data_IF_356005659737
#
_entry.id   IF_356005659737
#
_cell.length_a   1.000
_cell.length_b   1.000
_cell.length_c   1.000
_cell.angle_alpha   90.00
_cell.angle_beta   90.00
_cell.angle_gamma   90.00
#
_symmetry.space_group_name_H-M   'P 1'
#
loop_
_entity.id
_entity.type
_entity.pdbx_description
1 polymer ?
#
# COMPACT_ATOMS: atom_id res chain seq x y z
N UNK A 1 9.94 -26.37 10.46
CA UNK A 1 10.50 -24.96 10.43
C UNK A 1 10.84 -23.68 9.44
N UNK A 2 11.05 -24.19 8.38
CA UNK A 2 11.51 -24.03 6.95
C UNK A 2 9.93 -22.88 6.61
N UNK A 3 9.04 -23.73 6.36
CA UNK A 3 7.32 -23.31 5.63
C UNK A 3 7.50 -22.40 6.63
N UNK A 4 7.29 -22.51 7.97
CA UNK A 4 6.73 -21.44 9.12
C UNK A 4 7.59 -19.58 8.62
N UNK A 5 9.09 -20.33 8.52
CA UNK A 5 10.05 -18.91 8.29
C UNK A 5 9.30 -18.08 6.66
N UNK A 6 9.15 -19.21 5.53
CA UNK A 6 8.83 -18.56 4.38
C UNK A 6 7.47 -17.93 4.15
N UNK A 7 6.47 -18.23 4.80
CA UNK A 7 5.21 -17.67 4.90
C UNK A 7 4.83 -16.86 5.82
N UNK A 8 5.91 -16.48 6.92
CA UNK A 8 6.24 -15.03 7.46
C UNK A 8 6.47 -14.03 6.69
N UNK A 9 7.16 -14.07 5.16
CA UNK A 9 7.64 -12.96 4.49
C UNK A 9 5.91 -13.09 3.84
N UNK A 10 5.27 -13.97 3.34
CA UNK A 10 3.82 -13.35 3.01
C UNK A 10 2.65 -13.02 3.83
N UNK A 11 2.83 -13.43 5.31
CA UNK A 11 1.89 -12.78 6.08
C UNK A 11 2.30 -11.15 6.27
N UNK A 12 3.63 -10.61 6.30
CA UNK A 12 3.70 -9.63 6.12
C UNK A 12 3.60 -8.16 5.45
N UNK A 13 4.51 -9.27 4.01
CA UNK A 13 3.86 -8.20 3.03
C UNK A 13 2.22 -7.61 2.78
N UNK A 14 1.25 -8.99 3.15
CA UNK A 14 -0.09 -8.59 2.68
C UNK A 14 -0.33 -8.24 4.01
N UNK A 15 0.07 -8.24 5.60
CA UNK A 15 -0.82 -7.33 6.49
C UNK A 15 -0.47 -6.29 6.35
N UNK A 16 0.70 -5.51 6.59
CA UNK A 16 1.36 -4.76 6.87
C UNK A 16 0.93 -3.32 6.10
N UNK A 17 1.32 -3.61 4.72
CA UNK A 17 0.78 -2.88 3.59
C UNK A 17 -0.93 -3.23 3.40
N UNK A 18 -1.68 -3.67 3.65
CA UNK A 18 -3.19 -4.16 3.91
C UNK A 18 -3.35 -3.14 5.21
N UNK A 19 -2.98 -3.11 6.18
CA UNK A 19 -3.73 -2.22 7.08
C UNK A 19 -2.69 -0.91 7.33
N UNK A 20 -2.10 -0.59 6.18
CA UNK A 20 -1.42 0.97 5.68
C UNK A 20 -2.15 1.38 5.18
N UNK A 21 -2.94 1.07 3.83
CA UNK A 21 -3.96 0.72 3.20
C UNK A 21 -5.63 1.18 3.70
N UNK A 22 -5.69 0.43 4.56
CA UNK A 22 -7.43 0.32 5.27
C UNK A 22 -7.05 1.68 6.67
N UNK A 23 -6.28 1.84 7.35
CA UNK A 23 -6.10 2.67 7.95
C UNK A 23 -5.90 4.30 6.85
N UNK A 24 -5.43 4.41 5.88
CA UNK A 24 -4.97 5.42 4.41
C UNK A 24 -6.02 5.95 3.93
N UNK A 25 -7.01 4.97 3.25
CA UNK A 25 -8.33 5.24 2.86
C UNK A 25 -9.42 5.67 4.15
N UNK A 26 -9.15 5.00 4.80
CA UNK A 26 -10.32 5.47 6.46
C UNK A 26 -9.92 7.29 6.92
N UNK A 27 -8.38 7.75 6.74
CA UNK A 27 -8.34 8.75 6.95
C UNK A 27 -8.60 9.86 6.03
N UNK A 28 -8.90 9.37 5.05
CA UNK A 28 -9.14 10.42 3.81
C UNK A 28 -10.49 10.25 3.37
N UNK A 29 -11.41 9.15 3.53
CA UNK A 29 -12.54 8.86 3.37
C UNK A 29 -13.38 9.70 4.25
N UNK A 30 -13.05 9.64 5.87
CA UNK A 30 -13.39 10.44 6.75
C UNK A 30 -13.94 12.16 6.53
N UNK A 31 -12.58 12.76 6.21
CA UNK A 31 -12.37 13.95 5.05
C UNK A 31 -13.20 14.35 3.99
N UNK A 32 -13.55 13.23 3.05
CA UNK A 32 -14.27 13.26 2.36
C UNK A 32 -15.31 13.28 2.52
N UNK A 33 -15.94 13.11 3.23
CA UNK A 33 -17.63 12.53 4.13
C UNK A 33 -17.91 13.58 4.43
N UNK A 34 -16.99 14.59 5.05
CA UNK A 34 -17.25 15.96 5.91
C UNK A 34 -17.49 16.77 4.75
N UNK A 35 -16.66 17.26 3.29
CA UNK A 35 -17.32 18.08 1.98
C UNK A 35 -18.62 17.67 1.46
N UNK A 36 -18.50 16.15 1.60
CA UNK A 36 -19.39 15.19 0.96
C UNK A 36 -20.66 15.66 1.54
N UNK A 37 -21.04 15.61 2.82
CA UNK A 37 -22.36 16.24 3.77
C UNK A 37 -22.79 17.82 2.82
N UNK A 38 -21.71 18.53 2.39
CA UNK A 38 -22.06 19.96 2.16
C UNK A 38 -22.62 20.14 0.98
N UNK A 39 -21.17 18.93 -0.23
CA UNK A 39 -21.61 19.41 -1.28
C UNK A 39 -21.37 17.70 -1.97
N UNK A 40 -22.40 17.52 -1.98
CA UNK A 40 -22.37 16.08 -3.28
C UNK A 40 -21.49 16.05 -4.26
N UNK A 41 -21.74 16.88 -4.70
CA UNK A 41 -21.40 16.86 -6.27
C UNK A 41 -19.62 17.04 -6.53
N UNK A 42 -19.19 17.01 -5.39
CA UNK A 42 -17.43 16.99 -5.23
C UNK A 42 -16.80 15.19 -5.14
N UNK A 43 -17.70 14.59 -5.13
CA UNK A 43 -17.21 12.81 -5.10
C UNK A 43 -16.30 12.35 -6.23
N UNK A 44 -16.29 12.67 -7.51
CA UNK A 44 -15.56 12.08 -8.35
C UNK A 44 -13.60 12.73 -8.07
N UNK A 45 -14.04 14.19 -7.25
CA UNK A 45 -12.73 14.61 -7.50
C UNK A 45 -12.31 14.45 -6.01
N UNK A 46 -12.75 13.74 -4.90
CA UNK A 46 -12.48 13.40 -3.68
C UNK A 46 -12.07 11.73 -3.72
N UNK A 47 -13.20 11.29 -4.27
CA UNK A 47 -12.85 9.55 -4.81
C UNK A 47 -11.52 8.99 -5.20
N UNK A 48 -10.95 9.61 -5.91
CA UNK A 48 -9.30 9.98 -6.48
C UNK A 48 -8.31 9.92 -5.28
N UNK A 49 -8.71 10.88 -4.35
CA UNK A 49 -7.73 11.17 -3.35
C UNK A 49 -7.89 10.14 -2.03
N UNK A 50 -9.48 9.42 -2.31
CA UNK A 50 -9.94 8.55 -0.80
C UNK A 50 -9.13 7.01 -1.65
N UNK A 51 -8.46 6.42 -2.98
CA UNK A 51 -8.44 5.56 -3.49
C UNK A 51 -7.11 5.59 -3.38
N UNK A 52 -6.26 6.57 -3.17
CA UNK A 52 -4.87 6.78 -3.45
C UNK A 52 -3.90 5.50 -2.41
N UNK A 53 -4.27 5.78 -0.99
CA UNK A 53 -3.45 5.08 -0.06
C UNK A 53 -3.90 3.52 -0.14
N UNK A 54 -5.25 3.27 -1.17
CA UNK A 54 -5.45 1.71 -1.23
C UNK A 54 -4.09 0.98 -1.81
N UNK A 55 -3.39 1.50 -3.04
CA UNK A 55 -2.03 0.59 -3.57
C UNK A 55 -1.46 0.43 -3.00
N UNK A 56 -0.71 0.93 -2.01
CA UNK A 56 0.21 -0.22 -0.71
C UNK A 56 -0.44 -1.52 -0.79
N UNK A 57 -1.47 -1.50 -0.13
CA UNK A 57 -2.03 -2.78 -0.14
C UNK A 57 -2.40 -3.72 -1.20
N UNK A 58 -2.50 -3.34 -2.61
CA UNK A 58 -2.66 -4.22 -3.90
C UNK A 58 -1.00 -4.68 -3.81
N UNK A 59 -0.06 -3.93 -3.71
CA UNK A 59 1.71 -3.84 -3.57
C UNK A 59 2.17 -5.14 -2.98
N UNK A 60 1.67 -5.21 -1.56
CA UNK A 60 1.74 -6.08 -0.74
C UNK A 60 1.17 -7.30 -0.77
N UNK A 61 -0.22 -7.78 -1.19
CA UNK A 61 -0.91 -8.49 -1.40
C UNK A 61 -0.27 -9.28 -3.04
N UNK A 62 0.41 -8.33 -3.99
CA UNK A 62 0.82 -8.92 -5.11
C UNK A 62 2.08 -9.76 -4.90
N UNK A 63 2.92 -9.13 -4.06
CA UNK A 63 4.18 -9.78 -3.61
C UNK A 63 3.79 -11.02 -2.47
N UNK A 64 2.61 -11.00 -1.79
CA UNK A 64 2.24 -12.08 -0.90
C UNK A 64 2.14 -13.32 -2.20
N UNK A 65 1.18 -13.19 -2.99
CA UNK A 65 0.82 -14.29 -4.11
C UNK A 65 1.73 -14.81 -5.06
N UNK A 66 3.00 -13.91 -4.79
CA UNK A 66 3.76 -14.10 -6.14
C UNK A 66 4.58 -14.91 -5.24
N UNK A 67 5.20 -15.01 -3.83
CA UNK A 67 5.46 -15.68 -2.52
C UNK A 67 5.02 -17.02 -2.38
N UNK A 68 3.63 -17.08 -2.81
CA UNK A 68 2.93 -17.94 -2.13
C UNK A 68 2.93 -19.02 -3.14
N UNK A 69 3.17 -18.96 -4.56
CA UNK A 69 3.20 -19.47 -5.89
C UNK A 69 4.65 -20.59 -5.33
N UNK A 70 5.81 -19.26 -5.50
CA UNK A 70 6.98 -19.78 -5.36
C UNK A 70 7.34 -20.79 -4.14
N UNK A 71 6.66 -20.65 -2.57
CA UNK A 71 6.76 -22.16 -1.85
C UNK A 71 6.18 -22.94 -1.93
N UNK A 72 4.90 -22.90 -2.86
CA UNK A 72 4.15 -24.04 -3.14
C UNK A 72 4.95 -25.02 -3.91
N UNK A 73 6.05 -24.66 -4.78
CA UNK A 73 6.82 -25.30 -5.79
C UNK A 73 8.13 -25.50 -5.43
N UNK A 74 8.56 -25.74 -4.20
CA UNK A 74 9.59 -25.67 -3.46
C UNK A 74 10.15 -26.64 -2.53
N UNK A 75 10.98 -27.70 -2.69
CA UNK A 75 11.23 -28.11 -1.55
C UNK A 75 11.80 -27.53 -0.72
N UNK A 76 11.59 -27.07 0.15
CA UNK A 76 12.36 -25.73 1.43
C UNK A 76 13.35 -26.74 1.86
N UNK A 77 13.10 -28.18 2.11
CA UNK A 77 14.31 -28.93 2.94
C UNK A 77 15.23 -28.75 2.10
N UNK A 78 15.40 -29.28 1.12
CA UNK A 78 16.49 -29.51 0.00
C UNK A 78 17.44 -27.88 0.12
N UNK A 79 16.84 -26.65 0.37
CA UNK A 79 17.15 -25.41 0.14
C UNK A 79 16.38 -25.13 1.43
N UNK A 80 17.18 -24.59 2.00
CA UNK A 80 16.74 -23.86 3.69
C UNK A 80 16.96 -22.48 3.34
N UNK A 81 17.67 -22.22 2.95
CA UNK A 81 17.86 -21.02 2.30
C UNK A 81 17.07 -20.01 1.14
N UNK A 82 16.16 -20.76 0.97
CA UNK A 82 15.30 -20.37 0.29
C UNK A 82 13.77 -19.59 1.33
N UNK A 83 13.82 -20.41 2.28
CA UNK A 83 12.62 -19.99 3.47
C UNK A 83 13.55 -18.48 4.07
N UNK A 84 14.33 -17.84 4.36
CA UNK A 84 14.87 -16.80 4.59
C UNK A 84 14.99 -15.66 4.01
N UNK A 85 15.02 -16.19 2.48
CA UNK A 85 15.03 -15.18 1.27
C UNK A 85 13.47 -15.00 1.00
N UNK A 86 12.61 -16.38 1.39
CA UNK A 86 10.81 -15.38 0.87
C UNK A 86 10.72 -14.45 2.17
N UNK A 87 11.29 -14.74 3.49
CA UNK A 87 10.53 -13.82 4.29
C UNK A 87 11.08 -12.51 4.14
N UNK A 88 12.43 -12.22 3.63
CA UNK A 88 13.00 -10.61 3.61
C UNK A 88 12.61 -10.27 2.53
N UNK A 89 12.44 -11.34 1.19
CA UNK A 89 11.30 -10.58 -0.32
C UNK A 89 10.32 -10.12 0.35
N UNK A 90 9.36 -10.53 1.48
CA UNK A 90 8.01 -9.58 1.68
C UNK A 90 8.71 -8.18 3.20
N UNK A 91 9.38 -8.44 3.41
CA UNK A 91 9.87 -7.33 4.37
C UNK A 91 9.45 -5.97 3.66
N UNK A 92 10.50 -5.24 2.31
CA UNK A 92 10.59 -3.99 2.23
C UNK A 92 9.46 -3.59 1.47
N UNK A 93 8.07 -4.06 1.25
CA UNK A 93 6.88 -3.79 0.58
C UNK A 93 5.94 -3.90 1.82
N UNK A 94 6.00 -4.45 2.66
CA UNK A 94 5.43 -4.64 4.34
C UNK A 94 5.23 -3.51 5.28
N UNK A 95 6.76 -2.76 4.97
CA UNK A 95 6.92 -1.74 5.66
C UNK A 95 7.02 -0.42 4.77
N UNK A 96 7.36 -0.28 3.68
CA UNK A 96 7.09 0.83 2.84
C UNK A 96 5.83 1.25 2.30
N UNK A 97 5.31 -0.24 2.08
CA UNK A 97 3.63 0.58 2.21
C UNK A 97 2.59 0.30 3.74
N UNK A 98 2.88 0.01 4.65
CA UNK A 98 2.75 0.55 5.79
C UNK A 98 2.42 2.18 6.04
N UNK A 99 4.14 2.65 5.90
CA UNK A 99 4.17 3.87 6.43
C UNK A 99 4.04 5.12 5.08
N UNK A 100 4.29 4.43 3.93
CA UNK A 100 4.09 5.66 2.99
C UNK A 100 2.46 5.55 3.11
N UNK A 101 1.55 4.57 2.86
CA UNK A 101 -0.08 4.65 2.94
C UNK A 101 -0.40 5.66 3.88
N UNK A 102 -0.09 5.82 4.93
CA UNK A 102 -0.48 6.40 6.14
C UNK A 102 -0.16 7.92 6.00
N UNK A 103 1.17 8.39 5.24
CA UNK A 103 1.95 9.52 5.21
C UNK A 103 0.67 9.99 3.69
N UNK A 104 0.73 9.22 2.94
CA UNK A 104 0.19 9.29 1.66
C UNK A 104 -1.76 9.73 1.64
N UNK A 105 -1.83 9.08 3.08
CA UNK A 105 -3.39 9.77 2.86
C UNK A 105 -3.45 10.80 4.53
N UNK A 106 -2.12 10.93 4.77
CA UNK A 106 -2.13 12.78 5.39
C UNK A 106 -1.99 13.73 4.66
N UNK A 107 -1.10 13.56 3.09
CA UNK A 107 -1.40 14.53 1.92
C UNK A 107 -3.05 14.53 1.27
N UNK A 108 -3.50 13.37 1.55
CA UNK A 108 -4.92 12.98 0.68
C UNK A 108 -5.96 14.25 1.39
N UNK A 109 -5.77 14.14 3.17
CA UNK A 109 -6.58 14.97 3.81
C UNK A 109 -6.34 16.59 3.65
N UNK A 110 -5.16 16.96 3.34
CA UNK A 110 -4.77 18.03 2.62
C UNK A 110 -5.32 18.82 1.48
N UNK A 111 -5.21 17.63 0.39
CA UNK A 111 -5.92 17.46 -0.52
C UNK A 111 -7.08 17.53 -0.86
N UNK A 112 -8.02 17.14 -0.04
CA UNK A 112 -9.24 17.42 0.32
C UNK A 112 -9.91 18.55 0.90
N UNK A 113 -9.07 19.06 1.61
CA UNK A 113 -9.51 20.16 1.44
C UNK A 113 -9.28 21.88 0.90
N UNK A 114 -8.16 20.97 -0.10
CA UNK A 114 -7.90 22.19 -1.32
C UNK A 114 -8.95 21.74 -2.59
N UNK A 115 -9.79 20.85 -2.39
CA UNK A 115 -10.49 20.28 -3.28
C UNK A 115 -11.59 20.90 -3.08
N UNK A 116 -12.06 21.03 -1.39
CA UNK A 116 -13.22 21.91 -1.05
C UNK A 116 -13.17 23.30 -1.17
N UNK A 117 -12.13 23.88 -1.24
CA UNK A 117 -12.18 25.60 -1.20
C UNK A 117 -11.52 25.60 -2.74
N UNK A 118 -10.76 25.17 -3.52
CA UNK A 118 -10.35 25.41 -4.78
C UNK A 118 -10.40 24.48 -5.73
N UNK A 119 -11.39 24.26 -5.88
CA UNK A 119 -11.96 22.83 -6.45
C UNK A 119 -11.13 22.85 -8.57
N UNK A 120 -10.59 24.07 -8.55
CA UNK A 120 -10.10 23.80 -10.04
C UNK A 120 -8.86 23.45 -9.47
N UNK A 121 -8.26 23.12 -8.20
CA UNK A 121 -6.41 23.22 -8.41
C UNK A 121 -6.91 21.60 -7.53
N UNK A 122 -8.08 21.27 -7.67
CA UNK A 122 -7.99 19.47 -6.73
C UNK A 122 -7.00 18.55 -7.10
N UNK A 123 -6.44 18.60 -8.77
CA UNK A 123 -5.45 17.41 -9.17
C UNK A 123 -4.14 18.32 -8.73
N UNK A 124 -3.85 19.21 -8.09
CA UNK A 124 -2.66 19.67 -7.76
C UNK A 124 -2.46 18.92 -6.34
N UNK A 125 -3.72 18.86 -5.37
CA UNK A 125 -3.76 17.70 -4.41
C UNK A 125 -3.16 16.46 -4.60
N UNK A 126 -3.94 16.04 -6.14
CA UNK A 126 -3.23 14.63 -5.78
C UNK A 126 -2.41 14.03 -6.11
N UNK A 127 -1.62 15.09 -7.23
CA UNK A 127 0.01 15.45 -7.68
C UNK A 127 1.06 15.12 -6.34
N UNK A 128 0.83 15.57 -5.09
CA UNK A 128 1.36 15.66 -4.22
C UNK A 128 1.38 14.47 -3.45
N UNK A 129 0.19 14.01 -3.78
CA UNK A 129 -0.26 12.55 -2.73
C UNK A 129 0.62 11.60 -3.87
N UNK A 130 0.44 11.26 -5.02
CA UNK A 130 1.50 10.48 -5.83
C UNK A 130 3.04 10.27 -5.73
N UNK A 131 3.62 11.89 -5.12
CA UNK A 131 5.16 11.69 -4.98
C UNK A 131 5.54 11.03 -3.22
N UNK A 132 4.44 10.64 -2.54
CA UNK A 132 4.50 10.01 -1.57
C UNK A 132 4.54 8.24 -1.76
N UNK A 133 3.45 7.83 -3.47
CA UNK A 133 3.28 6.56 -3.39
C UNK A 133 4.74 6.15 -4.58
N UNK A 134 5.43 6.78 -4.50
CA UNK A 134 6.69 6.76 -5.26
C UNK A 134 7.92 5.90 -4.09
N UNK A 135 7.45 6.15 -3.29
CA UNK A 135 8.27 5.26 -2.08
C UNK A 135 7.98 3.67 -2.20
N UNK A 136 6.31 4.01 -1.69
CA UNK A 136 5.45 2.85 -2.11
C UNK A 136 6.39 1.73 -3.29
N UNK A 137 6.40 2.41 -4.03
CA UNK A 137 6.89 1.60 -5.91
C UNK A 137 8.13 1.13 -5.37
N UNK A 138 8.88 1.71 -5.02
CA UNK A 138 10.39 1.38 -4.89
C UNK A 138 10.50 0.14 -4.17
N UNK A 139 9.63 -0.08 -2.68
CA UNK A 139 9.61 -0.77 -1.76
C UNK A 139 9.04 -2.18 -2.25
N UNK A 140 8.28 -1.78 -3.01
CA UNK A 140 7.42 -3.08 -3.94
C UNK A 140 8.40 -3.49 -4.96
N UNK A 141 8.95 -2.48 -5.84
CA UNK A 141 10.23 -3.29 -7.04
C UNK A 141 11.27 -3.77 -6.31
N UNK A 142 11.73 -3.87 -5.11
CA UNK A 142 12.78 -4.49 -4.58
C UNK A 142 12.73 -5.50 -3.69
N UNK A 143 11.37 -5.57 -3.52
CA UNK A 143 10.69 -7.06 -2.75
C UNK A 143 10.38 -7.94 -4.04
N UNK A 144 10.20 -7.53 -5.69
CA UNK A 144 9.96 -7.65 -6.58
C UNK A 144 11.34 -8.50 -6.93
N UNK A 145 12.32 -7.71 -6.86
CA UNK A 145 13.44 -8.28 -7.26
C UNK A 145 14.36 -9.27 -6.15
N UNK A 146 14.05 -9.57 -4.73
CA UNK A 146 14.17 -10.06 -3.94
C UNK A 146 13.37 -11.70 -3.77
N UNK A 147 12.46 -12.12 -4.93
CA UNK A 147 11.54 -13.01 -4.81
C UNK A 147 12.44 -13.95 -4.99
N UNK A 148 12.32 -15.54 -4.29
CA UNK A 148 13.57 -16.52 -4.19
C UNK A 148 13.06 -17.29 -5.57
#
# INVERSE_FOLDING_TARGET
MNHLIAYTGVALAAALAGIGSAVGVGLVGRAAAGVLSVDPKKFGKLLLLVALPGTQGIYGFVIAFLLLGRIQGADLNADPAFAWKALMAGVPVAFAGLLSAIHQARVGVSGVALAAKQPADAAKGLILAVFVEFYAILGFLVSFLMLP
#
